data_IF_175038095033
#
_entry.id   IF_175038095033
#
_cell.length_a   1.000
_cell.length_b   1.000
_cell.length_c   1.000
_cell.angle_alpha   90.00
_cell.angle_beta   90.00
_cell.angle_gamma   90.00
#
_symmetry.space_group_name_H-M   'P 1'
#
loop_
_entity.id
_entity.type
_entity.pdbx_description
1 polymer ?
#
# COMPACT_ATOMS: atom_id res chain seq x y z
N UNK A 1 -1.48 1.28 -34.81
CA UNK A 1 -1.18 0.31 -33.66
C UNK A 1 -1.82 -1.05 -34.37
N UNK A 2 -1.74 -1.44 -35.57
CA UNK A 2 -1.91 -2.79 -36.00
C UNK A 2 -0.30 -3.70 -35.96
N UNK A 3 0.53 -3.13 -36.07
CA UNK A 3 1.85 -3.80 -36.27
C UNK A 3 2.11 -4.18 -34.86
N UNK A 4 2.10 -4.00 -33.86
CA UNK A 4 1.98 -4.50 -32.45
C UNK A 4 1.63 -5.51 -32.11
N UNK A 5 -0.20 -5.35 -32.15
CA UNK A 5 -0.85 -6.69 -32.33
C UNK A 5 -0.28 -7.91 -32.71
N UNK A 6 -0.20 -7.27 -33.79
CA UNK A 6 0.30 -8.76 -34.80
C UNK A 6 1.98 -9.35 -34.39
N UNK A 7 2.61 -8.36 -34.08
CA UNK A 7 3.97 -8.58 -32.91
C UNK A 7 4.00 -9.68 -31.96
N UNK A 8 3.19 -8.93 -30.89
CA UNK A 8 2.48 -9.74 -29.70
C UNK A 8 1.82 -11.13 -29.88
N UNK A 9 1.45 -11.38 -30.85
CA UNK A 9 0.58 -12.89 -30.97
C UNK A 9 1.52 -13.20 -31.81
N UNK A 10 2.76 -13.40 -32.28
CA UNK A 10 4.23 -13.95 -32.67
C UNK A 10 4.82 -14.40 -31.73
N UNK A 11 4.83 -13.67 -30.91
CA UNK A 11 6.24 -13.62 -29.87
C UNK A 11 5.23 -14.41 -28.40
N UNK A 12 4.18 -15.24 -28.46
CA UNK A 12 3.52 -15.29 -27.24
C UNK A 12 3.17 -14.54 -26.12
N UNK A 13 3.12 -13.33 -26.54
CA UNK A 13 2.82 -11.94 -25.37
C UNK A 13 1.09 -11.78 -25.59
N UNK A 14 0.40 -12.72 -25.17
CA UNK A 14 -0.58 -12.39 -25.27
C UNK A 14 -0.78 -11.91 -23.89
N UNK A 15 -1.81 -10.53 -24.31
CA UNK A 15 -2.05 -9.27 -23.04
C UNK A 15 -2.76 -10.47 -22.11
N UNK A 16 -1.91 -10.39 -20.73
CA UNK A 16 -2.61 -11.18 -19.68
C UNK A 16 -3.95 -11.16 -19.88
N UNK A 17 -4.73 -12.28 -19.30
CA UNK A 17 -6.46 -11.87 -19.68
C UNK A 17 -6.55 -11.50 -17.93
N UNK A 18 -6.70 -10.42 -18.43
CA UNK A 18 -6.98 -9.40 -17.34
C UNK A 18 -8.85 -9.45 -17.04
N UNK A 19 -9.22 -9.29 -15.30
CA UNK A 19 -10.94 -9.16 -15.37
C UNK A 19 -11.53 -7.79 -15.35
N UNK A 20 -11.69 -7.78 -16.76
CA UNK A 20 -12.69 -6.21 -16.94
C UNK A 20 -13.51 -6.30 -16.45
N UNK A 21 -13.86 -6.21 -15.42
CA UNK A 21 -15.34 -5.65 -14.92
C UNK A 21 -15.26 -4.00 -14.58
N UNK A 22 -15.76 -3.41 -15.31
CA UNK A 22 -15.97 -1.75 -14.97
C UNK A 22 -16.01 -0.97 -13.57
N UNK A 23 -16.51 -1.86 -12.27
CA UNK A 23 -17.09 -1.38 -11.02
C UNK A 23 -15.42 -1.98 -10.53
N UNK A 24 -14.82 -3.28 -10.70
CA UNK A 24 -13.74 -3.93 -10.20
C UNK A 24 -12.19 -2.55 -10.89
N UNK A 25 -12.06 -2.07 -12.10
CA UNK A 25 -11.66 -1.52 -12.33
C UNK A 25 -11.27 0.21 -11.77
N UNK A 26 -12.38 0.48 -11.56
CA UNK A 26 -12.99 1.76 -10.91
C UNK A 26 -12.47 1.48 -9.38
N UNK A 27 -12.70 0.70 -8.85
CA UNK A 27 -12.22 0.39 -7.24
C UNK A 27 -10.78 0.00 -7.07
N UNK A 28 -10.14 -0.61 -8.27
CA UNK A 28 -8.55 -0.73 -8.24
C UNK A 28 -7.90 0.49 -8.57
N UNK A 29 -8.74 1.34 -9.43
CA UNK A 29 -7.63 2.92 -9.42
C UNK A 29 -8.08 3.67 -8.44
N UNK A 30 -9.19 3.65 -7.59
CA UNK A 30 -9.50 4.31 -6.02
C UNK A 30 -8.66 3.83 -5.48
N UNK A 31 -8.00 2.67 -4.73
CA UNK A 31 -7.18 2.10 -3.51
C UNK A 31 -6.19 2.45 -4.10
N UNK A 32 -5.52 2.20 -5.56
CA UNK A 32 -4.24 3.51 -6.52
C UNK A 32 -3.78 4.75 -5.66
N UNK A 33 -4.88 5.35 -6.32
CA UNK A 33 -4.60 6.64 -5.78
C UNK A 33 -5.16 6.97 -4.35
N UNK A 34 -5.70 6.28 -4.02
CA UNK A 34 -6.42 6.69 -1.96
C UNK A 34 -4.58 6.46 -1.53
N UNK A 35 -3.56 5.10 -2.06
CA UNK A 35 -2.60 4.85 -1.40
C UNK A 35 -1.30 6.32 -1.59
N UNK A 36 -1.62 6.46 -2.71
CA UNK A 36 -0.87 7.63 -2.84
C UNK A 36 -1.32 9.12 -2.16
N UNK A 37 -2.11 9.39 -1.82
CA UNK A 37 -2.84 10.39 -0.98
C UNK A 37 -2.63 9.98 0.48
N UNK A 38 -2.80 8.81 1.03
CA UNK A 38 -2.51 8.49 1.80
C UNK A 38 -0.72 8.43 2.49
N UNK A 39 -0.25 7.92 1.75
CA UNK A 39 0.81 8.20 1.78
C UNK A 39 1.95 9.33 2.10
N UNK A 40 1.38 10.13 1.37
CA UNK A 40 1.91 12.19 1.21
C UNK A 40 1.36 12.56 2.79
N UNK A 41 -0.12 12.03 3.12
CA UNK A 41 -0.69 12.53 4.59
C UNK A 41 -0.21 12.36 5.48
N UNK A 42 0.80 10.20 5.38
CA UNK A 42 1.17 10.00 6.70
C UNK A 42 2.86 10.64 6.90
N UNK A 43 3.04 10.90 5.67
CA UNK A 43 4.87 11.53 5.65
C UNK A 43 4.58 13.38 6.08
N UNK A 44 3.44 14.11 5.82
CA UNK A 44 3.39 15.36 6.42
C UNK A 44 3.14 15.17 8.18
N UNK A 45 1.87 14.25 8.41
CA UNK A 45 1.71 13.88 9.67
C UNK A 45 2.82 13.65 10.51
N UNK A 46 3.51 12.72 9.67
CA UNK A 46 5.44 12.85 10.86
C UNK A 46 5.74 13.99 10.70
N UNK A 47 6.30 14.55 9.53
CA UNK A 47 6.48 16.02 10.22
C UNK A 47 6.39 16.93 10.61
N UNK A 48 5.31 17.20 10.56
CA UNK A 48 4.53 17.64 12.15
C UNK A 48 4.25 17.34 13.22
N UNK A 49 4.79 15.99 13.90
CA UNK A 49 4.54 15.57 15.07
C UNK A 49 6.53 15.59 15.39
N UNK A 50 7.15 15.25 14.16
CA UNK A 50 8.87 15.42 14.29
C UNK A 50 9.68 16.92 14.80
N UNK A 51 8.34 17.85 14.13
CA UNK A 51 8.98 19.41 14.20
C UNK A 51 8.18 19.67 16.02
N UNK A 52 6.97 19.59 16.26
CA UNK A 52 6.81 20.40 17.40
C UNK A 52 7.89 19.00 18.36
N UNK A 53 8.35 18.30 18.30
CA UNK A 53 8.92 17.67 19.62
C UNK A 53 10.57 18.32 19.16
N UNK A 54 11.21 18.06 18.09
CA UNK A 54 12.19 19.80 17.82
C UNK A 54 12.06 20.58 18.50
N UNK A 55 11.37 21.62 18.20
CA UNK A 55 10.96 23.01 18.88
C UNK A 55 10.52 22.83 20.23
N UNK A 56 10.11 21.76 21.00
CA UNK A 56 9.76 21.48 22.35
C UNK A 56 11.27 21.22 22.89
N UNK A 57 12.22 20.73 22.43
CA UNK A 57 13.44 20.16 22.71
C UNK A 57 14.36 21.75 22.82
N UNK A 58 14.55 22.25 21.80
CA UNK A 58 14.67 23.54 21.68
C UNK A 58 14.29 24.63 22.42
N UNK A 59 13.21 24.56 22.58
CA UNK A 59 12.67 25.76 24.01
C UNK A 59 13.24 25.04 25.07
N UNK A 60 12.89 23.99 25.51
CA UNK A 60 13.83 23.43 26.26
C UNK A 60 15.16 23.92 27.07
N UNK A 61 15.87 23.94 26.08
CA UNK A 61 17.47 24.08 26.24
C UNK A 61 17.61 25.67 25.80
N UNK A 62 16.92 25.93 25.16
CA UNK A 62 17.17 27.74 25.74
C UNK A 62 16.55 28.08 26.78
N UNK A 63 15.80 27.84 27.34
CA UNK A 63 15.00 27.77 28.86
C UNK A 63 15.84 27.76 30.01
N UNK A 64 16.96 26.65 29.86
CA UNK A 64 17.86 25.99 30.72
C UNK A 64 18.91 27.20 30.28
N UNK A 65 19.54 27.80 29.10
CA UNK A 65 20.93 28.00 28.98
C UNK A 65 20.05 29.82 29.34
N UNK A 66 18.91 30.58 29.39
CA UNK A 66 18.37 31.87 29.84
C UNK A 66 18.58 31.96 31.27
N UNK A 67 18.01 30.76 31.60
CA UNK A 67 18.06 30.81 33.22
C UNK A 67 19.83 30.99 33.36
N UNK A 68 20.59 30.25 33.65
CA UNK A 68 22.07 30.48 33.65
C UNK A 68 22.38 31.80 33.37
N UNK A 69 22.54 32.56 32.69
CA UNK A 69 22.43 33.78 31.59
C UNK A 69 22.17 34.49 32.96
N UNK A 70 20.53 34.24 33.49
CA UNK A 70 19.82 35.13 34.34
C UNK A 70 20.49 34.50 36.08
N UNK A 71 21.41 33.48 35.96
CA UNK A 71 22.11 33.68 37.62
C UNK A 71 23.54 34.46 36.96
N UNK A 72 24.08 34.82 36.09
CA UNK A 72 25.12 35.55 36.02
C UNK A 72 25.10 36.69 36.25
N UNK A 73 23.45 36.56 35.86
CA UNK A 73 22.91 38.66 36.10
C UNK A 73 22.23 38.75 37.48
N UNK A 74 22.73 40.31 37.79
CA UNK A 74 21.82 40.66 39.04
C UNK A 74 20.45 41.29 38.72
N UNK A 75 20.05 42.14 39.73
CA UNK A 75 18.65 42.80 40.29
C UNK A 75 17.97 42.82 38.95
N UNK A 76 17.20 43.26 38.29
CA UNK A 76 15.85 43.39 37.26
C UNK A 76 16.50 42.58 36.52
N UNK A 77 16.79 42.09 35.58
CA UNK A 77 17.66 41.68 34.54
C UNK A 77 17.74 40.52 34.68
N UNK A 78 18.40 39.93 36.23
CA UNK A 78 18.77 38.39 36.24
C UNK A 78 16.95 37.32 36.47
N UNK A 79 15.98 38.57 37.59
CA UNK A 79 14.73 37.89 37.20
C UNK A 79 14.04 37.86 35.97
N UNK A 80 14.06 39.26 35.00
CA UNK A 80 13.41 38.89 33.80
C UNK A 80 14.07 38.00 32.55
N UNK A 81 15.21 37.06 33.42
CA UNK A 81 15.64 36.28 32.06
C UNK A 81 14.97 34.87 32.91
N UNK A 82 15.37 34.93 34.04
CA UNK A 82 14.92 33.46 34.87
C UNK A 82 13.38 33.33 34.62
N UNK A 83 12.35 34.62 34.25
CA UNK A 83 11.45 33.95 34.08
C UNK A 83 11.01 33.83 32.82
N UNK A 84 11.60 34.60 31.62
CA UNK A 84 11.95 34.39 30.16
C UNK A 84 12.19 32.52 29.85
N UNK A 85 12.73 32.13 30.85
CA UNK A 85 13.28 30.68 30.51
C UNK A 85 12.55 29.48 31.71
N UNK A 86 11.80 30.27 31.95
CA UNK A 86 10.64 29.79 32.95
C UNK A 86 9.22 29.34 31.99
N UNK A 87 9.16 30.38 31.21
CA UNK A 87 7.94 30.38 30.22
C UNK A 87 7.99 29.58 29.51
N UNK A 88 9.48 29.78 28.73
CA UNK A 88 10.07 28.97 27.55
C UNK A 88 9.84 27.20 28.27
N UNK A 89 10.32 26.60 28.89
CA UNK A 89 9.82 25.60 29.90
C UNK A 89 8.39 25.12 29.09
N UNK A 90 7.71 26.28 30.38
CA UNK A 90 5.95 25.82 30.02
C UNK A 90 5.98 25.64 28.57
N UNK A 91 6.35 26.29 27.65
CA UNK A 91 6.06 26.11 26.02
C UNK A 91 6.48 24.83 25.30
N UNK A 92 7.78 24.21 26.18
CA UNK A 92 8.11 23.06 26.18
C UNK A 92 7.90 22.12 25.91
N UNK A 93 6.77 22.44 27.37
CA UNK A 93 5.80 20.94 28.50
C UNK A 93 4.69 21.12 26.86
N UNK A 94 4.01 22.29 27.08
CA UNK A 94 2.47 22.41 26.18
C UNK A 94 2.96 21.62 24.42
N UNK A 95 4.05 21.73 24.07
CA UNK A 95 4.60 21.00 22.58
C UNK A 95 4.68 19.83 23.04
N UNK A 96 5.49 19.32 23.58
CA UNK A 96 5.66 17.71 23.72
C UNK A 96 4.40 17.08 24.11
N UNK A 97 3.23 17.44 24.67
CA UNK A 97 2.00 17.14 25.26
C UNK A 97 1.25 17.25 23.70
N UNK A 98 1.46 18.17 22.64
CA UNK A 98 0.45 18.50 21.78
C UNK A 98 0.96 17.42 20.71
N UNK A 99 2.34 17.50 20.33
CA UNK A 99 2.85 16.53 19.56
C UNK A 99 2.92 15.12 19.97
N UNK A 100 2.42 14.10 21.26
CA UNK A 100 1.91 12.99 21.87
C UNK A 100 0.52 13.55 20.62
N UNK A 101 -0.33 14.38 21.44
CA UNK A 101 -1.51 14.03 21.15
C UNK A 101 -1.68 13.83 19.48
N UNK A 102 -0.77 14.48 18.52
CA UNK A 102 -0.83 14.23 17.04
C UNK A 102 -0.20 13.02 16.55
N UNK A 103 0.53 12.47 17.58
CA UNK A 103 1.45 11.17 17.03
C UNK A 103 -0.12 10.36 17.55
N UNK A 104 -0.64 10.16 18.27
CA UNK A 104 -1.41 9.26 19.08
C UNK A 104 -3.19 9.12 18.01
N UNK A 105 -3.94 11.02 17.47
CA UNK A 105 -4.68 11.07 16.91
C UNK A 105 -4.88 11.31 15.27
N UNK A 106 -3.16 11.93 15.45
CA UNK A 106 -3.39 11.36 13.13
C UNK A 106 -2.26 10.69 12.83
N UNK A 107 -0.93 10.97 13.70
CA UNK A 107 0.09 9.98 12.25
C UNK A 107 -0.23 8.52 12.42
N UNK A 108 -0.01 7.90 13.65
CA UNK A 108 -0.80 6.29 14.24
C UNK A 108 -1.73 5.92 13.13
N UNK A 109 -2.86 6.67 13.05
CA UNK A 109 -4.06 6.39 12.36
C UNK A 109 -3.70 6.17 10.89
N UNK A 110 -3.24 7.48 10.57
CA UNK A 110 -2.63 7.43 9.01
C UNK A 110 -1.62 6.57 8.51
N UNK A 111 -0.88 5.68 9.62
CA UNK A 111 -0.05 5.19 9.27
C UNK A 111 -0.77 3.19 8.98
N UNK A 112 -1.66 3.26 9.90
CA UNK A 112 -2.80 2.33 9.84
C UNK A 112 -3.40 2.08 9.01
N UNK A 113 -4.48 3.26 8.40
CA UNK A 113 -4.67 3.61 6.74
C UNK A 113 -3.68 3.15 5.71
N UNK A 114 -2.92 3.69 5.70
CA UNK A 114 -1.78 3.24 4.90
C UNK A 114 -1.37 1.49 4.97
N UNK A 115 -1.23 0.97 5.92
CA UNK A 115 -1.15 -0.68 5.51
C UNK A 115 -2.53 -1.31 5.62
N UNK A 116 -2.92 -0.66 5.72
CA UNK A 116 -4.49 -1.33 5.77
C UNK A 116 -5.09 -1.39 3.83
N UNK A 117 -4.60 -0.18 3.50
CA UNK A 117 -5.07 -0.09 1.74
C UNK A 117 -3.98 -0.81 0.61
N UNK A 118 -2.50 -0.91 1.49
CA UNK A 118 -1.16 -2.10 0.72
C UNK A 118 -2.04 -3.31 1.07
N UNK A 119 -2.45 -4.28 2.16
CA UNK A 119 -3.48 -5.22 2.20
C UNK A 119 -4.39 -5.42 0.86
N UNK A 120 -5.34 -4.45 1.25
CA UNK A 120 -5.73 -4.52 -0.41
C UNK A 120 -5.50 -4.37 -1.48
N UNK A 121 -4.55 -3.74 -1.70
CA UNK A 121 -3.65 -3.77 -3.18
C UNK A 121 -3.05 -5.21 -3.40
N UNK A 122 -2.49 -5.54 -1.90
CA UNK A 122 -2.35 -7.68 -2.03
C UNK A 122 -2.96 -8.09 -3.03
N UNK A 123 -4.10 -8.08 -2.16
CA UNK A 123 -4.85 -8.82 -2.66
C UNK A 123 -5.84 -8.65 -3.88
N UNK A 124 -5.52 -7.62 -4.32
CA UNK A 124 -6.20 -7.32 -5.77
C UNK A 124 -4.92 -8.11 -6.85
N UNK A 125 -4.09 -7.89 -6.30
CA UNK A 125 -2.71 -8.34 -7.17
C UNK A 125 -2.86 -10.42 -7.08
N UNK A 126 -3.46 -10.62 -5.96
CA UNK A 126 -3.98 -11.88 -5.52
C UNK A 126 -4.84 -12.45 -6.38
N UNK A 127 -6.03 -11.69 -6.67
CA UNK A 127 -7.09 -12.18 -7.15
C UNK A 127 -6.86 -11.88 -8.98
N UNK A 128 -5.81 -11.11 -9.74
CA UNK A 128 -5.59 -11.34 -11.11
C UNK A 128 -4.70 -12.42 -10.91
N UNK A 129 -3.85 -12.75 -10.24
CA UNK A 129 -3.19 -14.07 -10.51
C UNK A 129 -3.71 -15.18 -10.38
N UNK A 130 -4.63 -15.47 -9.25
CA UNK A 130 -6.02 -16.68 -9.44
C UNK A 130 -6.76 -16.18 -10.66
N UNK A 131 -7.43 -15.54 -11.33
CA UNK A 131 -8.02 -15.19 -12.55
C UNK A 131 -6.98 -15.72 -13.73
N UNK A 132 -6.07 -15.17 -13.67
CA UNK A 132 -4.90 -15.73 -14.94
C UNK A 132 -4.81 -17.46 -15.02
N UNK A 133 -4.67 -17.79 -13.59
CA UNK A 133 -4.50 -19.38 -13.90
C UNK A 133 -5.98 -20.21 -13.81
N UNK A 134 -7.12 -19.59 -13.63
CA UNK A 134 -8.51 -19.69 -14.22
C UNK A 134 -8.28 -19.95 -15.45
N UNK A 135 -8.29 -18.70 -16.59
CA UNK A 135 -8.06 -18.78 -18.11
C UNK A 135 -7.36 -19.78 -18.52
N UNK A 136 -6.07 -19.95 -18.08
CA UNK A 136 -4.86 -20.99 -18.68
C UNK A 136 -5.67 -22.27 -18.23
N UNK A 137 -6.40 -22.63 -17.50
CA UNK A 137 -6.98 -23.80 -17.09
C UNK A 137 -8.00 -23.85 -17.90
N UNK A 138 -8.86 -23.04 -17.84
CA UNK A 138 -9.92 -22.97 -18.57
C UNK A 138 -9.76 -23.10 -20.36
N UNK A 139 -8.39 -22.55 -20.64
CA UNK A 139 -7.77 -22.74 -22.42
C UNK A 139 -7.95 -24.31 -22.46
N UNK A 140 -6.81 -24.67 -21.62
CA UNK A 140 -6.24 -26.32 -21.37
C UNK A 140 -7.44 -27.29 -21.07
N UNK A 141 -8.61 -27.33 -20.54
CA UNK A 141 -9.69 -27.81 -21.06
C UNK A 141 -10.25 -27.60 -22.07
N UNK A 142 -10.40 -26.66 -22.48
CA UNK A 142 -11.03 -26.43 -24.07
C UNK A 142 -9.99 -27.22 -25.13
N UNK A 143 -8.79 -27.19 -24.84
CA UNK A 143 -8.00 -27.90 -26.03
C UNK A 143 -7.87 -29.40 -25.95
N UNK A 144 -8.22 -29.82 -24.50
CA UNK A 144 -8.50 -31.49 -24.37
C UNK A 144 -10.01 -32.06 -24.82
N UNK A 145 -11.04 -30.88 -24.41
CA UNK A 145 -12.27 -31.23 -25.51
C UNK A 145 -12.01 -31.57 -26.64
N UNK A 146 -11.65 -30.43 -27.43
CA UNK A 146 -11.21 -30.07 -29.18
C UNK A 146 -10.23 -31.93 -29.63
N UNK A 147 -8.89 -31.95 -28.24
CA UNK A 147 -8.91 -33.58 -28.98
C UNK A 147 -9.12 -34.55 -28.37
N UNK A 148 -10.02 -34.77 -28.02
CA UNK A 148 -10.91 -35.52 -27.71
C UNK A 148 -12.04 -35.74 -28.41
N UNK A 149 -12.88 -35.13 -29.45
CA UNK A 149 -13.43 -34.86 -30.16
C UNK A 149 -12.88 -35.45 -31.34
N UNK A 150 -11.48 -34.87 -31.61
CA UNK A 150 -11.25 -35.19 -33.07
C UNK A 150 -10.85 -36.45 -32.85
N UNK A 151 -10.18 -37.12 -31.52
CA UNK A 151 -9.44 -38.15 -31.77
C UNK A 151 -11.30 -39.45 -31.84
N UNK A 152 -12.01 -39.20 -31.06
CA UNK A 152 -13.39 -39.82 -31.64
C UNK A 152 -13.86 -39.62 -33.09
N UNK A 153 -14.26 -38.69 -33.75
CA UNK A 153 -14.03 -38.67 -35.38
C UNK A 153 -13.23 -39.40 -35.96
N UNK A 154 -12.08 -39.42 -35.54
CA UNK A 154 -11.16 -40.72 -36.18
C UNK A 154 -11.29 -42.38 -36.23
N UNK A 155 -12.00 -42.55 -34.85
CA UNK A 155 -12.27 -43.39 -34.35
C UNK A 155 -10.50 -43.85 -33.64
N UNK A 156 -9.73 -43.33 -33.10
CA UNK A 156 -8.64 -43.51 -33.12
C UNK A 156 -8.04 -44.32 -31.88
N UNK A 157 -7.46 -45.46 -31.37
CA UNK A 157 -7.31 -46.62 -30.46
C UNK A 157 -6.92 -45.30 -28.80
N UNK A 158 -6.24 -43.91 -29.14
CA UNK A 158 -6.09 -42.91 -28.36
C UNK A 158 -7.51 -42.49 -27.40
N UNK A 159 -8.45 -43.03 -27.89
CA UNK A 159 -9.78 -42.13 -27.39
C UNK A 159 -9.70 -42.24 -25.84
N UNK A 160 -9.51 -43.63 -25.24
CA UNK A 160 -9.56 -44.19 -24.21
C UNK A 160 -9.00 -43.20 -23.40
N UNK A 161 -7.86 -42.77 -23.59
CA UNK A 161 -6.68 -42.44 -23.13
C UNK A 161 -7.22 -40.41 -23.02
N UNK A 162 -7.47 -39.84 -24.33
CA UNK A 162 -7.74 -38.49 -23.95
C UNK A 162 -9.12 -38.64 -23.08
N UNK A 163 -10.11 -39.29 -23.15
CA UNK A 163 -11.30 -39.30 -22.15
C UNK A 163 -10.93 -39.43 -20.62
N UNK A 164 -9.90 -39.97 -20.39
CA UNK A 164 -9.22 -39.89 -19.03
C UNK A 164 -8.65 -38.73 -18.63
N UNK A 165 -7.80 -38.03 -19.72
CA UNK A 165 -6.94 -36.75 -19.44
C UNK A 165 -8.26 -35.58 -19.48
N UNK A 166 -9.49 -35.63 -19.95
CA UNK A 166 -10.46 -34.74 -19.94
C UNK A 166 -11.19 -34.81 -19.19
N UNK A 167 -11.19 -35.58 -18.53
CA UNK A 167 -12.29 -35.97 -17.04
C UNK A 167 -11.13 -35.61 -15.79
N UNK A 168 -9.71 -35.91 -15.84
CA UNK A 168 -9.19 -35.78 -14.63
C UNK A 168 -8.86 -34.01 -14.84
N UNK A 169 -8.84 -33.42 -16.00
CA UNK A 169 -9.08 -32.02 -16.35
C UNK A 169 -10.25 -31.22 -15.84
N UNK A 170 -11.65 -32.30 -15.29
CA UNK A 170 -12.54 -31.55 -15.25
C UNK A 170 -12.70 -31.37 -13.55
N UNK A 171 -12.13 -32.80 -12.81
CA UNK A 171 -12.38 -33.29 -11.50
C UNK A 171 -11.10 -32.40 -10.80
N UNK A 172 -10.33 -32.05 -11.30
CA UNK A 172 -9.19 -30.94 -10.71
C UNK A 172 -9.82 -29.46 -10.66
N UNK A 173 -11.18 -29.19 -10.96
CA UNK A 173 -11.54 -27.55 -10.89
C UNK A 173 -12.61 -27.38 -9.80
N UNK A 174 -12.71 -28.70 -8.97
CA UNK A 174 -13.42 -28.79 -7.71
C UNK A 174 -12.78 -28.63 -6.79
#
# INVERSE_FOLDING_TARGET
DVQSKVSDVVLGKEKPVEESDAEYEKLKRYIFELENHLAEAQKHAYRLVKRHRELGQSLSDFGKAVKLLGASEGNALGKAFSELGMKSEILSIKLQKEAQELLMSFEEPLKDYVRAVQSIKATIAERANAFRRQCELAETMKLKEINLDKLMLIRSEKVAEAEREYHEAIEGRE
#
